data_IF_156823031953
#
_entry.id   IF_156823031953
#
_cell.length_a   1.000
_cell.length_b   1.000
_cell.length_c   1.000
_cell.angle_alpha   90.00
_cell.angle_beta   90.00
_cell.angle_gamma   90.00
#
_symmetry.space_group_name_H-M   'P 1'
#
loop_
_entity.id
_entity.type
_entity.pdbx_description
1 polymer ?
#
# COMPACT_ATOMS: atom_id res chain seq x y z
N UNK A 1 -5.11 -7.95 -17.20
CA UNK A 1 -6.20 -6.79 -16.60
C UNK A 1 -7.09 -6.13 -17.56
N UNK A 2 -8.31 -6.02 -17.51
CA UNK A 2 -9.20 -5.23 -18.73
C UNK A 2 -9.82 -3.92 -17.56
N UNK A 3 -9.93 -3.14 -18.91
CA UNK A 3 -10.49 -1.46 -17.83
C UNK A 3 -11.50 -1.63 -16.87
N UNK A 4 -12.87 -2.84 -17.21
CA UNK A 4 -13.83 -3.22 -16.33
C UNK A 4 -13.29 -3.58 -15.00
N UNK A 5 -12.40 -4.80 -14.38
CA UNK A 5 -11.92 -5.11 -13.25
C UNK A 5 -10.90 -3.67 -12.54
N UNK A 6 -10.63 -2.94 -13.49
CA UNK A 6 -9.76 -2.05 -12.88
C UNK A 6 -10.99 -0.86 -11.92
N UNK A 7 -12.13 -0.36 -12.75
CA UNK A 7 -13.22 0.25 -12.28
C UNK A 7 -13.86 -0.42 -11.07
N UNK A 8 -14.10 -1.83 -10.83
CA UNK A 8 -14.57 -2.49 -9.99
C UNK A 8 -13.38 -2.55 -8.92
N UNK A 9 -11.94 -2.02 -8.80
CA UNK A 9 -11.48 -1.98 -7.89
C UNK A 9 -11.27 -0.73 -7.55
N UNK A 10 -11.45 0.42 -8.21
CA UNK A 10 -12.00 1.88 -8.26
C UNK A 10 -12.96 2.22 -7.30
N UNK A 11 -14.11 1.33 -7.62
CA UNK A 11 -15.75 1.20 -6.58
C UNK A 11 -15.40 0.43 -5.82
N UNK A 12 -14.54 -0.43 -5.17
CA UNK A 12 -14.43 -1.14 -4.04
C UNK A 12 -13.04 -0.26 -2.60
N UNK A 13 -12.34 0.25 -3.46
CA UNK A 13 -11.63 1.29 -2.35
C UNK A 13 -12.21 2.59 -2.33
N UNK A 14 -14.20 2.68 -2.97
CA UNK A 14 -14.56 4.28 -2.06
C UNK A 14 -14.44 5.37 -3.52
N UNK A 15 -13.33 5.24 -4.59
CA UNK A 15 -13.16 6.09 -5.25
C UNK A 15 -14.42 6.67 -5.85
N UNK A 16 -14.30 7.61 -6.15
CA UNK A 16 -15.17 8.78 -7.44
C UNK A 16 -14.40 8.97 -8.23
N UNK A 17 -15.48 9.31 -9.69
CA UNK A 17 -15.09 9.86 -10.61
C UNK A 17 -14.06 11.31 -10.84
N UNK A 18 -14.08 11.92 -9.41
CA UNK A 18 -13.28 13.04 -9.71
C UNK A 18 -11.90 12.71 -9.07
N UNK A 19 -11.93 11.92 -7.86
CA UNK A 19 -10.39 11.54 -7.04
C UNK A 19 -10.00 10.46 -8.81
N UNK A 20 -10.73 10.07 -9.64
CA UNK A 20 -9.66 9.22 -10.81
C UNK A 20 -9.40 10.34 -11.48
N UNK A 21 -9.71 11.68 -11.25
CA UNK A 21 -9.09 12.99 -12.80
C UNK A 21 -7.84 13.04 -11.98
N UNK A 22 -7.19 13.17 -10.83
CA UNK A 22 -5.93 13.24 -10.13
C UNK A 22 -5.32 12.34 -9.78
N UNK A 23 -5.84 11.00 -9.90
CA UNK A 23 -4.38 9.68 -9.87
C UNK A 23 -4.61 8.93 -11.11
N UNK A 24 -3.05 8.49 -10.89
CA UNK A 24 -2.96 7.15 -12.09
C UNK A 24 -3.49 6.09 -11.60
N UNK A 25 -3.28 5.07 -12.64
CA UNK A 25 -4.06 3.41 -12.39
C UNK A 25 -2.91 3.11 -11.50
N UNK A 26 -1.41 3.35 -11.64
CA UNK A 26 -0.36 2.78 -10.50
C UNK A 26 -0.97 3.40 -9.15
N UNK A 27 -1.31 4.39 -8.76
CA UNK A 27 -1.28 4.60 -7.23
C UNK A 27 -2.86 4.51 -6.81
N UNK A 28 -3.66 3.47 -7.88
CA UNK A 28 -5.36 2.92 -7.55
C UNK A 28 -4.34 1.56 -7.28
N UNK A 29 -3.70 0.99 -7.87
CA UNK A 29 -2.85 -0.43 -7.62
C UNK A 29 -2.25 -0.87 -6.47
N UNK A 30 -1.44 0.60 -5.91
CA UNK A 30 -0.65 0.86 -4.65
C UNK A 30 -1.26 0.70 -4.28
N UNK A 31 -2.82 1.19 -3.78
CA UNK A 31 -3.47 1.46 -2.69
C UNK A 31 -4.08 0.34 -2.14
N UNK A 32 -4.81 -0.66 -3.26
CA UNK A 32 -5.34 -2.05 -3.22
C UNK A 32 -4.46 -3.00 -3.10
N UNK A 33 -2.91 -3.05 -3.08
CA UNK A 33 -1.73 -3.50 -2.71
C UNK A 33 -1.99 -3.46 -1.63
N UNK A 34 -2.14 -2.32 -0.62
CA UNK A 34 -2.52 -1.72 0.78
C UNK A 34 -3.29 -2.17 1.60
N UNK A 35 -4.25 -2.48 0.95
CA UNK A 35 -5.59 -2.30 1.98
C UNK A 35 -5.20 -3.98 1.88
N UNK A 36 -5.25 -4.78 0.68
CA UNK A 36 -4.63 -6.47 0.94
C UNK A 36 -3.68 -6.79 2.27
N UNK A 37 -2.79 -5.95 2.10
CA UNK A 37 -1.40 -5.76 3.24
C UNK A 37 -2.22 -6.17 4.51
N UNK A 38 -3.24 -5.21 4.63
CA UNK A 38 -3.95 -4.91 6.12
C UNK A 38 -4.42 -5.99 6.39
N UNK A 39 -4.77 -6.81 5.68
CA UNK A 39 -5.37 -7.85 6.06
C UNK A 39 -4.54 -9.18 6.29
N UNK A 40 -3.10 -9.03 6.27
CA UNK A 40 -2.10 -9.81 6.34
C UNK A 40 -1.04 -10.38 7.68
N UNK A 41 -1.32 -11.41 7.87
CA UNK A 41 -0.67 -12.02 9.23
C UNK A 41 1.03 -12.23 8.67
N UNK A 42 1.94 -11.15 8.63
CA UNK A 42 3.00 -12.05 8.46
C UNK A 42 3.54 -12.67 9.73
N UNK A 43 4.53 -13.39 9.51
CA UNK A 43 5.46 -14.56 10.23
C UNK A 43 6.43 -13.54 11.28
N UNK A 44 7.14 -12.53 10.63
CA UNK A 44 7.66 -11.55 11.00
C UNK A 44 7.28 -10.28 10.75
N UNK A 45 6.43 -9.58 12.32
CA UNK A 45 6.23 -8.26 12.04
C UNK A 45 7.71 -7.27 12.78
N UNK A 46 8.24 -6.34 11.94
CA UNK A 46 9.16 -5.51 12.54
C UNK A 46 8.34 -4.94 14.26
N UNK A 47 9.17 -5.23 15.08
CA UNK A 47 8.66 -4.47 16.92
C UNK A 47 8.89 -2.95 16.28
N UNK A 48 7.20 -2.48 17.14
CA UNK A 48 7.59 -0.74 16.86
C UNK A 48 8.62 -0.63 17.61
N UNK A 49 9.01 0.57 17.25
CA UNK A 49 11.07 1.09 17.22
C UNK A 49 11.73 0.42 16.62
N UNK A 50 11.27 -0.49 15.96
CA UNK A 50 12.80 -1.06 15.22
C UNK A 50 13.73 -0.02 14.48
N UNK A 51 13.33 0.42 13.74
CA UNK A 51 13.99 1.98 13.22
C UNK A 51 14.61 2.31 13.77
N UNK A 52 14.18 2.94 14.99
CA UNK A 52 14.67 3.73 15.83
C UNK A 52 16.45 3.43 16.54
N UNK A 53 16.12 1.53 16.73
CA UNK A 53 17.02 1.31 17.13
C UNK A 53 18.21 0.81 16.30
N UNK A 54 17.58 0.69 15.20
CA UNK A 54 18.44 0.35 13.83
C UNK A 54 19.35 1.64 13.60
N UNK A 55 18.71 3.29 13.47
CA UNK A 55 19.13 3.99 13.28
C UNK A 55 19.90 4.83 14.22
N UNK A 56 19.78 4.42 15.80
CA UNK A 56 20.48 5.20 16.75
C UNK A 56 21.49 4.31 17.13
N UNK A 57 21.81 2.71 16.46
CA UNK A 57 22.99 1.75 16.55
C UNK A 57 23.73 2.24 14.82
N UNK A 58 23.71 2.93 14.38
CA UNK A 58 24.77 3.76 13.24
C UNK A 58 24.24 2.89 12.19
N UNK A 59 23.16 1.90 11.64
CA UNK A 59 22.50 1.79 10.67
C UNK A 59 23.35 1.36 9.07
N UNK A 60 24.20 0.52 9.36
CA UNK A 60 24.76 -0.31 8.28
C UNK A 60 23.98 -1.59 7.58
N UNK A 61 23.09 -0.84 6.29
CA UNK A 61 22.98 -1.81 5.96
C UNK A 61 24.54 -2.26 4.72
N UNK A 62 24.49 -4.10 5.46
CA UNK A 62 26.32 -4.36 4.67
C UNK A 62 25.46 -4.32 3.20
#
# INVERSE_FOLDING_TARGET
>A
MNGAIFMLRCAQLGLSKTDLDDMTMGMVFDMLTEQSNDSEKYPLKPKPGSMKNFFAGGGKIG
#
